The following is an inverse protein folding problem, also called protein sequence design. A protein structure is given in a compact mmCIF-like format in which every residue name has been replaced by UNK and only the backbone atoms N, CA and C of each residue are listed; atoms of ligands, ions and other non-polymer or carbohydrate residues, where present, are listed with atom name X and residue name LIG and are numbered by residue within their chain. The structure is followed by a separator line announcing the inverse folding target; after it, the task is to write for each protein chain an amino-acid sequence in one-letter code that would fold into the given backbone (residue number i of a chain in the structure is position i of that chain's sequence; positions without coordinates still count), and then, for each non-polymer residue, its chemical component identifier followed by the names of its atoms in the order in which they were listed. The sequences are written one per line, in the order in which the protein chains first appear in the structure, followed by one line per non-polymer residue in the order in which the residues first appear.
data_IF_811514244502
#
_entry.id   IF_811514244502
#
_cell.length_a   1.000
_cell.length_b   1.000
_cell.length_c   1.000
_cell.angle_alpha   90.00
_cell.angle_beta   90.00
_cell.angle_gamma   90.00
#
_symmetry.space_group_name_H-M   'P 1'
#
loop_
_entity.id
_entity.type
_entity.pdbx_description
1 polymer ?
#
# COMPACT_ATOMS: atom_id res chain seq x y z
N UNK A 1 1.54 28.30 -15.98
CA UNK A 1 3.02 28.46 -15.13
C UNK A 1 3.37 28.58 -14.26
N UNK A 2 4.21 28.23 -13.24
CA UNK A 2 4.41 28.27 -11.96
C UNK A 2 5.59 29.59 -12.04
N UNK A 3 4.67 31.22 -12.06
CA UNK A 3 5.78 32.66 -12.28
C UNK A 3 6.41 32.83 -11.07
N UNK A 4 6.18 32.35 -9.51
CA UNK A 4 6.63 32.59 -8.31
C UNK A 4 7.70 31.62 -8.32
N UNK A 5 8.57 31.78 -7.77
CA UNK A 5 9.88 31.22 -7.50
C UNK A 5 9.67 30.53 -6.47
N UNK A 6 8.50 30.21 -5.73
CA UNK A 6 8.15 29.66 -4.42
C UNK A 6 7.22 28.08 -5.25
N UNK A 7 6.61 28.69 -6.50
CA UNK A 7 5.91 27.43 -7.04
C UNK A 7 6.79 26.72 -8.16
N UNK A 8 7.71 27.77 -8.44
CA UNK A 8 8.53 26.59 -9.54
C UNK A 8 9.38 25.78 -8.79
N UNK A 9 9.44 26.01 -6.93
CA UNK A 9 10.30 25.16 -5.79
C UNK A 9 8.98 24.12 -5.54
N UNK A 10 7.77 24.17 -5.45
CA UNK A 10 6.75 23.54 -4.85
C UNK A 10 6.56 22.32 -5.91
N UNK A 11 6.69 22.75 -7.70
CA UNK A 11 6.73 21.64 -8.41
C UNK A 11 7.76 20.50 -8.40
N UNK A 12 8.86 21.27 -8.11
CA UNK A 12 10.39 19.94 -8.19
C UNK A 12 9.72 18.74 -7.24
N UNK A 13 9.39 19.90 -6.12
CA UNK A 13 9.25 18.84 -4.58
C UNK A 13 8.46 17.43 -5.07
N UNK A 14 7.36 18.26 -5.24
CA UNK A 14 6.16 17.45 -5.60
C UNK A 14 6.10 16.11 -6.54
N UNK A 15 7.54 16.48 -7.26
CA UNK A 15 7.37 15.35 -8.69
C UNK A 15 8.36 14.58 -7.96
N UNK A 16 9.29 15.11 -6.91
CA UNK A 16 9.90 13.83 -6.18
C UNK A 16 8.97 13.01 -5.05
N UNK A 17 8.28 13.83 -4.48
CA UNK A 17 7.05 12.93 -3.86
C UNK A 17 6.26 12.12 -4.33
N UNK A 18 6.02 12.49 -5.51
CA UNK A 18 4.79 11.52 -6.31
C UNK A 18 5.94 10.18 -6.62
N UNK A 19 6.74 10.43 -6.85
CA UNK A 19 7.62 9.27 -7.97
C UNK A 19 7.70 8.27 -6.60
N UNK A 20 8.63 9.14 -5.31
CA UNK A 20 8.25 8.04 -3.80
C UNK A 20 7.17 7.39 -3.53
N UNK A 21 6.02 8.22 -3.47
CA UNK A 21 4.89 7.63 -3.05
C UNK A 21 4.41 6.59 -3.99
N UNK A 22 4.28 6.58 -5.51
CA UNK A 22 3.47 5.94 -6.46
C UNK A 22 4.46 4.62 -6.13
N UNK A 23 5.76 4.40 -6.23
CA UNK A 23 6.37 2.96 -6.01
C UNK A 23 6.00 2.36 -4.84
N UNK A 24 6.10 3.36 -3.85
CA UNK A 24 6.00 2.18 -2.19
C UNK A 24 4.36 1.86 -2.71
N UNK A 25 3.54 2.56 -2.99
CA UNK A 25 1.79 2.07 -3.05
C UNK A 25 1.72 1.18 -4.10
N UNK A 26 2.31 1.34 -5.44
CA UNK A 26 2.30 -0.21 -6.48
C UNK A 26 2.98 -1.02 -5.78
N UNK A 27 4.25 -1.10 -5.08
CA UNK A 27 4.93 -2.18 -4.60
C UNK A 27 3.44 -2.71 -3.21
N UNK A 28 2.55 -2.27 -2.82
CA UNK A 28 1.81 -2.58 -2.11
C UNK A 28 0.69 -3.09 -2.60
N UNK A 29 0.32 -2.62 -3.66
CA UNK A 29 -1.08 -3.39 -4.76
C UNK A 29 -0.22 -4.42 -5.18
N UNK A 30 0.52 -4.36 -6.04
CA UNK A 30 1.21 -5.95 -6.29
C UNK A 30 1.28 -6.93 -5.17
N UNK A 31 1.79 -6.56 -4.63
CA UNK A 31 2.05 -7.86 -3.44
C UNK A 31 0.68 -8.38 -2.81
N UNK A 32 -0.96 -7.29 -2.72
CA UNK A 32 -2.12 -7.55 -2.45
C UNK A 32 -2.78 -8.34 -3.69
N UNK A 33 -2.15 -8.16 -4.53
CA UNK A 33 -2.82 -8.65 -6.01
C UNK A 33 -1.90 -10.09 -6.38
N UNK A 34 -0.85 -10.43 -5.53
CA UNK A 34 -0.42 -11.55 -5.86
C UNK A 34 -1.21 -12.70 -4.48
N UNK A 35 -1.36 -11.78 -3.06
CA UNK A 35 -1.75 -12.78 -1.74
C UNK A 35 -3.49 -13.12 -2.94
N UNK A 36 -4.04 -12.35 -3.57
CA UNK A 36 -5.34 -13.14 -3.57
C UNK A 36 -5.40 -13.67 -5.00
N UNK A 37 -4.09 -14.48 -5.54
CA UNK A 37 -3.96 -15.32 -6.29
C UNK A 37 -2.95 -16.06 -5.85
N UNK A 38 -3.51 -16.68 -4.41
CA UNK A 38 -2.86 -18.12 -3.80
C UNK A 38 -4.57 -18.90 -3.40
N UNK A 39 -4.26 -19.79 -3.48
CA UNK A 39 -5.26 -21.29 -3.36
C UNK A 39 -4.95 -21.89 -1.74
N UNK A 40 -3.53 -22.48 -1.49
CA UNK A 40 -3.31 -22.39 -0.56
C UNK A 40 -3.27 -21.81 0.83
N UNK A 41 -4.48 -22.35 1.73
CA UNK A 41 -4.72 -21.28 3.21
C UNK A 41 -3.18 -21.04 4.14
N UNK A 42 -2.59 -22.31 3.85
CA UNK A 42 -1.31 -22.62 4.69
C UNK A 42 -0.08 -21.55 4.23
N UNK A 43 -0.40 -21.31 3.06
CA UNK A 43 0.75 -20.15 2.58
C UNK A 43 -0.07 -18.73 2.75
N UNK A 44 -1.05 -19.10 2.73
CA UNK A 44 -1.74 -17.55 3.11
C UNK A 44 -1.55 -17.16 4.48
N UNK A 45 -1.81 -17.93 5.18
CA UNK A 45 -1.36 -17.47 6.45
C UNK A 45 0.13 -17.17 6.77
N UNK A 46 1.06 -17.56 6.39
CA UNK A 46 2.27 -17.29 6.45
C UNK A 46 2.42 -16.01 5.99
N UNK A 47 2.05 -15.63 4.69
CA UNK A 47 2.56 -14.17 4.02
C UNK A 47 1.63 -13.30 4.88
N UNK A 48 0.46 -13.14 5.48
CA UNK A 48 -0.41 -12.36 5.72
C UNK A 48 0.19 -11.32 6.86
N UNK A 49 1.32 -11.84 7.39
CA UNK A 49 2.07 -10.80 8.49
C UNK A 49 2.83 -9.43 8.14
N UNK A 50 3.28 -10.22 6.64
CA UNK A 50 4.20 -9.39 5.81
C UNK A 50 3.26 -8.42 4.97
N UNK A 51 2.47 -8.82 4.74
CA UNK A 51 1.67 -8.20 4.09
C UNK A 51 0.97 -6.59 5.04
N UNK A 52 0.61 -7.34 6.38
CA UNK A 52 0.15 -6.60 7.38
C UNK A 52 1.49 -5.25 7.64
N UNK A 53 2.50 -6.06 8.10
CA UNK A 53 3.53 -4.78 8.28
C UNK A 53 3.64 -3.92 7.27
N UNK A 54 3.52 -4.31 5.93
CA UNK A 54 3.60 -3.17 4.25
C UNK A 54 2.83 -2.22 4.55
N UNK A 55 1.33 -2.58 4.79
CA UNK A 55 -0.24 -1.58 4.86
C UNK A 55 0.44 -0.97 5.82
N UNK A 56 0.39 -0.97 7.07
CA UNK A 56 0.62 -0.60 8.07
C UNK A 56 1.67 0.49 7.62
N UNK A 57 2.98 0.21 7.32
CA UNK A 57 4.02 1.13 7.08
C UNK A 57 3.46 2.10 6.27
N UNK A 58 2.39 2.11 5.35
CA UNK A 58 1.95 3.12 4.82
C UNK A 58 1.07 3.64 4.83
N UNK A 59 0.34 3.47 6.43
CA UNK A 59 -0.87 3.86 6.81
C UNK A 59 0.07 4.86 8.07
N UNK A 60 1.01 4.12 8.55
CA UNK A 60 1.98 5.34 9.60
C UNK A 60 2.91 6.68 8.50
N UNK A 61 2.94 6.55 7.38
CA UNK A 61 3.49 7.88 6.52
C UNK A 61 2.46 8.63 5.83
N UNK A 62 1.33 8.25 6.30
CA UNK A 62 -0.23 8.92 5.52
C UNK A 62 -0.54 8.91 4.32
N UNK A 63 0.28 7.41 3.66
CA UNK A 63 0.21 7.26 2.01
C UNK A 63 -1.25 6.71 2.08
N UNK A 64 -1.60 5.87 3.15
CA UNK A 64 -2.87 5.46 2.92
C UNK A 64 -4.00 6.50 4.21
N UNK A 65 -5.27 5.97 4.07
CA UNK A 65 -5.40 6.54 5.22
C UNK A 65 -5.91 5.11 6.05
N UNK A 66 -5.55 5.81 7.51
CA UNK A 66 -5.52 4.62 8.42
C UNK A 66 -6.91 3.69 8.29
N UNK A 67 -8.49 4.34 7.91
CA UNK A 67 -9.34 3.71 7.68
C UNK A 67 -9.18 2.61 6.24
N UNK A 68 -8.57 2.66 5.75
CA UNK A 68 -8.16 2.09 4.23
C UNK A 68 -7.10 1.00 4.23
N UNK A 69 -6.26 0.97 5.53
CA UNK A 69 -5.17 -0.28 5.68
C UNK A 69 -6.12 -0.90 6.51
N UNK A 70 -7.14 -0.28 7.17
CA UNK A 70 -8.26 -1.29 8.33
C UNK A 70 -8.95 -1.71 7.51
N UNK A 71 -9.46 -1.43 6.24
CA UNK A 71 -10.35 -2.34 5.91
C UNK A 71 -9.44 -3.29 4.73
N UNK A 72 -8.47 -2.69 4.25
CA UNK A 72 -7.56 -3.68 3.28
C UNK A 72 -7.49 -5.03 4.43
N UNK A 73 -6.59 -4.82 5.82
CA UNK A 73 -6.84 -5.92 6.52
C UNK A 73 -7.66 -6.62 6.78
N UNK A 74 -9.05 -6.05 6.84
CA UNK A 74 -9.91 -7.36 7.09
C UNK A 74 -10.20 -7.69 6.03
N UNK A 75 -9.97 -7.03 5.13
CA UNK A 75 -10.69 -7.98 3.52
C UNK A 75 -9.27 -8.82 3.41
N UNK A 76 -8.39 -8.94 3.82
CA UNK A 76 -7.52 -10.09 3.87
C UNK A 76 -7.65 -11.30 4.66
N UNK A 77 -7.67 -10.70 5.80
CA UNK A 77 -7.93 -11.82 6.94
C UNK A 77 -9.64 -12.68 6.17
N UNK A 78 -10.08 -11.90 5.92
CA UNK A 78 -11.61 -13.03 5.67
C UNK A 78 -11.29 -13.87 4.19
N UNK A 79 -10.26 -13.42 3.57
CA UNK A 79 -10.16 -13.50 2.16
C UNK A 79 -8.65 -15.38 2.81
N UNK A 80 -7.79 -15.27 3.39
CA UNK A 80 -6.94 -16.30 3.73
C UNK A 80 -8.05 -17.34 4.18
N UNK A 81 -9.28 -16.87 5.23
CA UNK A 81 -9.96 -17.40 5.96
C UNK A 81 -10.76 -18.22 5.34
N UNK A 82 -11.39 -18.09 3.81
CA UNK A 82 -12.23 -18.76 2.98
C UNK A 82 -11.39 -19.47 2.10
N UNK A 83 -10.49 -19.38 1.96
CA UNK A 83 -9.08 -20.73 1.23
C UNK A 83 -9.73 -21.72 1.82
N UNK A 84 -9.92 -22.99 1.23
CA UNK A 84 -9.93 -24.07 1.40
C UNK A 84 -8.47 -24.45 2.57
#
# INVERSE_FOLDING_TARGET
MANHASSKKRIRQDAKKRLHNRYYKKSARTAIARFRNLEEKDEALKQLPALFSMIDGLAKRRLFHPNKAANLKSGLSVFAQKLA
#
